data_IF_039702384618
#
_entry.id   IF_039702384618
#
_cell.length_a   1.000
_cell.length_b   1.000
_cell.length_c   1.000
_cell.angle_alpha   90.00
_cell.angle_beta   90.00
_cell.angle_gamma   90.00
#
_symmetry.space_group_name_H-M   'P 1'
#
loop_
_entity.id
_entity.type
_entity.pdbx_description
1 polymer ?
#
# COMPACT_ATOMS: atom_id res chain seq x y z
N UNK A 1 -16.66 -21.45 23.07
CA UNK A 1 -16.95 -20.51 22.46
C UNK A 1 -16.37 -19.59 23.23
N UNK A 2 -15.79 -18.68 22.40
CA UNK A 2 -14.83 -17.35 23.14
C UNK A 2 -15.44 -16.53 22.40
N UNK A 3 -15.98 -15.39 23.55
CA UNK A 3 -16.68 -14.47 23.66
C UNK A 3 -16.08 -13.22 22.81
N UNK A 4 -16.36 -12.52 21.43
CA UNK A 4 -16.42 -12.01 20.76
C UNK A 4 -16.23 -10.38 21.42
N UNK A 5 -15.13 -10.23 22.13
CA UNK A 5 -15.09 -8.42 22.28
C UNK A 5 -15.76 -7.95 21.14
N UNK A 6 -16.54 -7.02 20.83
CA UNK A 6 -17.48 -6.16 20.52
C UNK A 6 -17.00 -4.80 21.03
N UNK A 7 -15.81 -4.38 20.68
CA UNK A 7 -15.43 -2.72 20.77
C UNK A 7 -16.51 -2.12 19.85
N UNK A 8 -17.27 -1.56 20.91
CA UNK A 8 -18.51 -0.28 20.76
C UNK A 8 -17.48 1.47 20.54
N UNK A 9 -17.64 1.33 18.96
CA UNK A 9 -17.17 2.63 18.19
C UNK A 9 -18.27 3.62 19.04
N UNK A 10 -18.27 3.77 20.30
CA UNK A 10 -18.87 5.12 20.43
C UNK A 10 -17.76 6.30 20.36
N UNK A 11 -18.35 7.34 19.70
CA UNK A 11 -17.25 8.72 19.29
C UNK A 11 -16.34 8.71 18.26
N UNK A 12 -16.63 8.37 16.81
CA UNK A 12 -15.48 9.32 15.88
C UNK A 12 -15.48 10.74 15.71
N UNK A 13 -14.81 11.20 16.81
CA UNK A 13 -13.84 12.33 16.02
C UNK A 13 -13.40 12.43 14.92
N UNK A 14 -14.06 13.37 14.12
CA UNK A 14 -13.36 13.81 13.24
C UNK A 14 -11.60 13.73 13.63
N UNK A 15 -11.01 12.50 12.84
CA UNK A 15 -9.55 12.04 12.06
C UNK A 15 -8.94 12.99 11.47
N UNK A 16 -8.02 13.85 12.25
CA UNK A 16 -7.16 14.85 11.95
C UNK A 16 -6.43 14.28 10.52
N UNK A 17 -7.02 15.09 9.55
CA UNK A 17 -6.24 14.83 8.01
C UNK A 17 -5.35 15.01 7.99
N UNK A 18 -4.19 14.25 7.40
CA UNK A 18 -3.07 14.02 7.09
C UNK A 18 -2.10 13.83 5.70
N UNK A 19 -1.50 14.65 5.06
CA UNK A 19 -1.10 14.79 3.65
C UNK A 19 0.18 14.14 3.15
N UNK A 20 0.60 13.67 3.92
CA UNK A 20 2.45 12.39 4.01
C UNK A 20 1.84 11.48 3.71
N UNK A 21 2.07 10.26 3.01
CA UNK A 21 1.95 9.09 2.40
C UNK A 21 2.41 8.37 3.59
N UNK A 22 1.54 7.39 4.16
CA UNK A 22 2.02 6.30 5.33
C UNK A 22 2.90 5.44 4.79
N UNK A 23 3.89 5.06 5.49
CA UNK A 23 4.42 3.54 5.44
C UNK A 23 3.96 2.61 6.10
N UNK A 24 3.37 1.48 5.01
CA UNK A 24 2.52 0.50 5.84
C UNK A 24 2.78 -0.79 5.19
N UNK A 25 2.61 -2.07 5.93
CA UNK A 25 2.29 -3.46 5.74
C UNK A 25 0.65 -3.83 5.34
N UNK A 26 0.43 -3.95 3.96
CA UNK A 26 -0.64 -4.52 3.80
C UNK A 26 -0.81 -5.90 4.11
N UNK A 27 -2.53 -6.20 4.62
CA UNK A 27 -2.81 -7.37 5.54
C UNK A 27 -4.41 -7.38 4.55
N UNK A 28 -4.05 -8.50 3.61
CA UNK A 28 -5.66 -8.93 3.21
C UNK A 28 -6.02 -10.05 3.91
N UNK A 29 -7.18 -9.66 3.81
CA UNK A 29 -8.47 -10.72 4.90
C UNK A 29 -8.09 -12.01 4.29
N UNK A 30 -7.83 -12.93 5.45
CA UNK A 30 -7.64 -14.64 5.52
C UNK A 30 -6.53 -14.67 4.78
N UNK A 31 -5.20 -13.73 4.78
CA UNK A 31 -3.85 -14.35 4.76
C UNK A 31 -2.82 -14.24 5.57
N UNK A 32 -2.18 -14.82 6.07
CA UNK A 32 -1.15 -15.18 6.93
C UNK A 32 -0.03 -13.49 6.82
N UNK A 33 -0.33 -12.50 7.91
CA UNK A 33 1.35 -11.62 7.78
C UNK A 33 1.69 -12.09 8.60
N UNK A 34 3.39 -11.18 7.45
CA UNK A 34 4.92 -11.59 8.26
C UNK A 34 4.66 -10.75 9.52
N UNK A 35 4.79 -11.93 10.81
CA UNK A 35 4.83 -11.35 11.97
C UNK A 35 6.47 -10.21 12.00
N UNK A 36 7.50 -10.36 11.39
CA UNK A 36 8.69 -9.62 11.50
C UNK A 36 8.51 -8.80 11.09
N UNK A 37 7.56 -8.42 9.72
CA UNK A 37 7.37 -7.18 9.13
C UNK A 37 6.55 -5.76 9.75
N UNK A 38 4.98 -6.71 10.78
CA UNK A 38 4.31 -5.72 11.78
C UNK A 38 5.39 -5.43 12.74
N UNK A 39 6.05 -5.90 13.05
CA UNK A 39 7.07 -4.85 14.14
C UNK A 39 8.16 -3.52 13.40
N UNK A 40 8.23 -3.10 12.55
CA UNK A 40 8.50 -2.31 12.13
C UNK A 40 7.68 -1.46 10.81
N UNK A 41 6.60 -2.24 10.41
CA UNK A 41 5.37 -0.97 9.73
C UNK A 41 4.05 -0.88 10.04
N UNK A 42 3.19 -0.16 10.28
CA UNK A 42 2.30 -0.29 10.40
C UNK A 42 0.84 -0.70 9.44
N UNK A 43 0.33 -2.05 9.89
CA UNK A 43 -0.53 -2.49 9.21
C UNK A 43 -1.39 -1.35 8.67
N UNK A 44 -2.39 -1.99 7.08
CA UNK A 44 -3.21 -1.40 6.23
C UNK A 44 -3.50 -2.60 6.13
N UNK A 45 -4.99 -3.07 6.99
CA UNK A 45 -5.90 -4.18 6.58
C UNK A 45 -6.68 -3.80 5.89
N UNK A 46 -6.55 -4.99 4.65
CA UNK A 46 -7.89 -5.17 3.80
C UNK A 46 -8.90 -5.89 3.71
N UNK A 47 -10.05 -5.89 3.99
CA UNK A 47 -10.81 -6.35 4.04
C UNK A 47 -11.93 -6.11 2.98
N UNK A 48 -13.21 -7.28 3.06
CA UNK A 48 -13.86 -7.40 1.95
C UNK A 48 -14.71 -6.09 2.00
N UNK A 49 -15.19 -5.45 3.03
CA UNK A 49 -16.15 -4.33 3.64
C UNK A 49 -15.51 -3.38 4.06
N UNK A 50 -14.13 -3.83 4.57
CA UNK A 50 -13.70 -2.03 4.94
C UNK A 50 -12.08 -1.71 4.60
N UNK A 51 -11.14 -0.77 4.73
CA UNK A 51 -9.71 -0.59 5.18
C UNK A 51 -9.58 0.07 6.36
N UNK A 52 -8.95 -0.99 7.10
CA UNK A 52 -8.27 0.00 8.83
C UNK A 52 -6.96 0.22 8.73
N UNK A 53 -6.55 0.90 9.03
CA UNK A 53 -5.75 1.35 9.78
C UNK A 53 -5.36 2.28 11.15
N UNK A 54 -4.28 2.31 11.60
CA UNK A 54 -3.88 3.83 12.43
C UNK A 54 -2.95 4.47 12.01
N UNK A 55 -3.41 5.71 11.61
CA UNK A 55 -2.58 6.80 11.19
C UNK A 55 -1.64 7.88 11.59
N UNK A 56 -0.95 8.84 11.41
CA UNK A 56 0.03 9.40 11.98
C UNK A 56 -0.32 9.73 13.29
N UNK A 57 -1.68 10.44 13.71
CA UNK A 57 -1.51 11.07 15.54
C UNK A 57 -2.62 9.78 16.01
N UNK A 58 -1.90 8.51 15.91
CA UNK A 58 -2.47 7.14 16.40
C UNK A 58 -4.00 6.75 16.77
N UNK A 59 -4.55 7.85 15.75
CA UNK A 59 -6.51 7.32 15.54
C UNK A 59 -6.50 6.14 14.21
N UNK A 60 -7.10 5.12 14.86
CA UNK A 60 -7.64 4.02 14.28
C UNK A 60 -8.88 4.88 13.24
N UNK A 61 -8.33 3.95 11.84
CA UNK A 61 -9.33 5.41 10.80
C UNK A 61 -9.97 3.36 10.27
N UNK A 62 -11.61 3.49 9.94
CA UNK A 62 -12.06 2.32 9.42
C UNK A 62 -13.02 3.05 8.19
N UNK A 63 -12.12 2.72 6.65
CA UNK A 63 -13.03 3.26 5.55
C UNK A 63 -13.83 2.14 5.17
N UNK A 64 -15.36 2.38 4.88
CA UNK A 64 -16.06 1.53 4.40
C UNK A 64 -15.88 1.47 2.91
N UNK A 65 -16.10 0.71 2.42
CA UNK A 65 -15.70 0.44 0.44
C UNK A 65 -16.52 1.21 -0.02
N UNK A 66 -17.95 1.56 0.31
CA UNK A 66 -18.74 1.95 -0.20
C UNK A 66 -18.60 3.34 -0.33
N UNK A 67 -17.64 3.70 0.44
CA UNK A 67 -17.47 5.36 0.47
C UNK A 67 -15.84 5.72 -0.28
N UNK A 68 -15.45 4.52 -1.11
CA UNK A 68 -14.23 4.58 -1.52
C UNK A 68 -15.20 5.32 -2.76
N UNK A 69 -14.42 6.27 -3.78
CA UNK A 69 -15.08 6.92 -5.09
C UNK A 69 -13.68 6.14 -6.01
N UNK A 70 -12.74 5.83 -5.71
CA UNK A 70 -11.62 5.20 -6.05
C UNK A 70 -9.86 5.28 -5.88
N UNK A 71 -9.62 3.77 -6.13
CA UNK A 71 -8.41 4.28 -6.09
C UNK A 71 -7.59 3.70 -6.83
N UNK A 72 -6.21 4.96 -6.76
CA UNK A 72 -4.82 5.60 -7.74
C UNK A 72 -4.08 4.10 -7.28
N UNK A 73 -3.75 3.14 -8.46
CA UNK A 73 -2.43 2.53 -7.82
C UNK A 73 -1.52 2.68 -8.52
N UNK A 74 0.01 2.98 -8.04
CA UNK A 74 1.07 3.14 -8.84
C UNK A 74 1.99 2.47 -8.11
N UNK A 75 3.34 2.61 -8.76
CA UNK A 75 4.77 1.55 -8.22
C UNK A 75 5.69 3.06 -7.91
N UNK A 76 6.14 3.18 -6.70
CA UNK A 76 7.89 3.75 -6.28
C UNK A 76 8.58 2.88 -5.97
N UNK A 77 10.00 3.77 -6.02
CA UNK A 77 10.85 3.11 -6.24
C UNK A 77 11.95 4.00 -5.02
N UNK A 78 12.16 3.09 -4.03
CA UNK A 78 13.61 4.10 -3.01
C UNK A 78 14.63 3.01 -3.37
N UNK A 79 15.39 4.28 -3.54
CA UNK A 79 17.65 3.49 -2.98
C UNK A 79 17.36 3.53 -1.50
N UNK A 80 18.07 2.21 -1.40
CA UNK A 80 18.40 2.11 -0.13
C UNK A 80 20.19 1.48 0.14
N UNK A 81 20.51 2.62 0.92
CA UNK A 81 22.23 2.22 0.94
C UNK A 81 22.79 1.19 1.96
N UNK A 82 23.30 0.56 1.71
CA UNK A 82 24.22 -0.79 2.70
C UNK A 82 25.38 -0.15 2.61
N UNK A 83 26.29 0.31 3.11
CA UNK A 83 27.61 1.02 3.67
C UNK A 83 27.74 1.16 2.08
N UNK A 84 28.89 0.22 1.24
CA UNK A 84 29.59 0.70 -0.17
C UNK A 84 28.52 0.30 -1.26
N UNK A 85 27.52 -0.35 -0.71
CA UNK A 85 26.57 -0.76 -2.00
C UNK A 85 25.21 0.18 -1.83
N UNK A 86 24.51 0.20 -2.85
CA UNK A 86 23.04 1.13 -3.06
C UNK A 86 21.93 0.06 -3.91
N UNK A 87 20.91 -0.01 -3.78
CA UNK A 87 20.00 -0.65 -4.37
C UNK A 87 18.48 0.06 -4.47
N UNK A 88 17.91 -0.10 -5.98
CA UNK A 88 16.64 0.13 -5.60
C UNK A 88 15.83 -0.83 -5.29
N UNK A 89 14.83 -0.60 -4.41
CA UNK A 89 13.66 -1.31 -4.11
C UNK A 89 12.27 -0.71 -4.46
N UNK A 90 11.60 -1.42 -5.05
CA UNK A 90 10.06 -0.73 -5.42
C UNK A 90 9.32 -1.30 -4.67
N UNK A 91 7.62 -0.14 -4.50
CA UNK A 91 7.00 -0.54 -3.67
C UNK A 91 6.22 -0.08 -4.68
N UNK A 92 4.42 -0.82 -3.69
CA UNK A 92 3.15 -0.02 -4.59
C UNK A 92 3.19 1.47 -3.28
N UNK A 93 2.43 2.41 -4.39
CA UNK A 93 1.61 3.34 -3.73
C UNK A 93 0.23 2.89 -4.04
N UNK A 94 -0.60 3.26 -2.85
CA UNK A 94 -1.58 3.20 -3.18
C UNK A 94 -2.58 5.00 -2.79
N UNK A 95 -3.39 5.68 -3.45
CA UNK A 95 -4.20 6.67 -3.14
C UNK A 95 -4.85 6.24 -3.12
N UNK A 96 -6.30 6.20 -1.70
CA UNK A 96 -7.41 6.03 -1.98
C UNK A 96 -8.40 7.07 -1.83
N UNK A 97 -9.33 7.44 -2.60
CA UNK A 97 -10.18 8.57 -2.39
C UNK A 97 -11.46 8.89 -2.11
N UNK A 98 -11.68 9.20 -0.79
CA UNK A 98 -12.84 9.27 -0.08
C UNK A 98 -13.46 10.49 0.07
N UNK A 99 -14.61 10.57 -0.84
CA UNK A 99 -15.32 11.99 -0.45
C UNK A 99 -13.93 13.15 -1.13
N UNK A 100 -13.61 14.25 0.03
CA UNK A 100 -12.85 15.50 -0.26
C UNK A 100 -11.33 14.92 0.08
N UNK A 101 -11.21 14.20 0.79
CA UNK A 101 -10.13 13.21 1.29
C UNK A 101 -9.72 12.18 0.35
N UNK A 102 -7.84 12.22 0.61
CA UNK A 102 -6.95 11.23 -0.06
C UNK A 102 -6.26 10.57 1.05
N UNK A 103 -6.38 9.16 1.24
CA UNK A 103 -5.52 8.31 2.15
C UNK A 103 -4.57 7.67 1.33
N UNK A 104 -2.60 8.48 1.65
CA UNK A 104 -1.66 7.93 0.71
C UNK A 104 -0.49 6.67 1.46
N UNK A 105 -0.89 5.94 0.44
CA UNK A 105 -0.13 4.51 1.27
C UNK A 105 1.13 4.25 0.75
N UNK A 106 2.09 4.13 1.19
CA UNK A 106 3.17 3.04 0.61
C UNK A 106 3.22 1.81 0.87
N UNK A 107 3.22 0.51 0.27
CA UNK A 107 3.18 -0.95 0.98
C UNK A 107 4.20 -1.55 0.29
N UNK A 108 5.06 -1.50 1.29
CA UNK A 108 6.01 -2.28 1.46
C UNK A 108 6.57 -3.70 1.40
N UNK A 109 5.58 -4.49 1.17
CA UNK A 109 5.43 -5.84 1.15
C UNK A 109 5.33 -6.78 0.41
N UNK A 110 6.22 -6.05 -0.68
CA UNK A 110 6.47 -6.97 -2.19
C UNK A 110 6.41 -8.40 -2.49
N UNK A 111 6.60 -9.43 -1.43
CA UNK A 111 6.89 -10.31 -0.72
C UNK A 111 5.46 -11.38 -1.52
N UNK A 112 4.64 -10.21 -1.18
CA UNK A 112 2.80 -10.84 -0.56
C UNK A 112 2.03 -9.96 -1.68
N UNK A 113 2.80 -8.97 -2.47
CA UNK A 113 2.07 -7.64 -2.98
C UNK A 113 1.34 -8.65 -4.25
N UNK A 114 1.53 -9.41 -4.70
CA UNK A 114 0.23 -10.15 -5.40
C UNK A 114 -1.30 -10.60 -4.79
N UNK A 115 -0.57 -10.72 -3.81
CA UNK A 115 -2.34 -10.80 -2.74
C UNK A 115 -2.99 -9.69 -2.87
N UNK A 116 -2.14 -8.42 -2.87
CA UNK A 116 -2.71 -6.90 -2.73
C UNK A 116 -3.37 -6.50 -3.73
N UNK A 117 -2.57 -7.15 -5.30
CA UNK A 117 -3.23 -6.67 -6.35
C UNK A 117 -4.33 -7.89 -6.85
N UNK A 118 -4.87 -8.92 -6.35
CA UNK A 118 -5.72 -9.76 -6.78
C UNK A 118 -6.94 -9.15 -5.77
N UNK A 119 -6.56 -8.57 -4.20
CA UNK A 119 -7.32 -8.01 -3.60
C UNK A 119 -8.33 -6.77 -4.28
N UNK A 120 -7.17 -6.01 -5.09
CA UNK A 120 -7.21 -4.73 -5.82
C UNK A 120 -8.02 -4.88 -7.15
N UNK A 121 -7.93 -6.14 -8.03
CA UNK A 121 -8.92 -6.68 -8.94
C UNK A 121 -10.01 -6.84 -8.78
N UNK A 122 -10.88 -7.32 -7.80
CA UNK A 122 -11.78 -7.90 -6.85
C UNK A 122 -12.60 -7.04 -6.49
N UNK A 123 -11.86 -6.27 -6.11
CA UNK A 123 -12.48 -5.02 -4.72
C UNK A 123 -14.23 -4.12 -5.60
N UNK A 124 -14.70 -3.71 -5.02
CA UNK A 124 -15.92 -3.53 -5.56
C UNK A 124 -16.13 -1.71 -5.38
N UNK A 125 -14.87 -1.38 -5.58
CA UNK A 125 -14.78 -0.26 -5.48
C UNK A 125 -13.50 0.61 -7.00
N UNK A 126 -13.30 1.25 -7.85
CA UNK A 126 -13.03 1.39 -8.97
C UNK A 126 -11.54 1.32 -8.53
N UNK A 127 -10.32 0.47 -9.54
CA UNK A 127 -8.80 0.90 -9.86
C UNK A 127 -8.40 1.94 -10.70
N UNK A 128 -8.04 2.55 -10.28
CA UNK A 128 -7.36 3.78 -11.37
C UNK A 128 -5.55 2.46 -11.87
N UNK A 129 -4.80 1.60 -12.54
CA UNK A 129 -4.15 1.46 -12.97
C UNK A 129 -3.16 1.87 -13.29
N UNK A 130 -2.80 3.36 -12.99
CA UNK A 130 -1.85 4.39 -13.75
C UNK A 130 -0.81 3.92 -14.22
N UNK A 131 0.04 2.93 -13.94
CA UNK A 131 1.23 2.70 -14.51
C UNK A 131 1.37 1.01 -15.25
N UNK A 132 0.28 0.68 -15.78
CA UNK A 132 0.35 -1.10 -15.80
C UNK A 132 0.57 -1.83 -14.74
N UNK A 133 0.26 -1.76 -13.89
CA UNK A 133 0.83 -2.50 -12.68
C UNK A 133 0.30 -3.60 -12.49
N UNK A 134 -1.10 -3.79 -13.09
CA UNK A 134 -1.56 -5.34 -13.20
C UNK A 134 -0.92 -6.24 -14.29
N UNK A 135 -0.53 -5.57 -15.17
CA UNK A 135 0.12 -6.26 -16.30
C UNK A 135 1.62 -6.31 -16.14
N UNK A 136 2.71 -5.77 -15.09
CA UNK A 136 3.68 -6.21 -14.73
C UNK A 136 3.46 -7.23 -13.72
N UNK A 137 2.31 -7.34 -12.90
CA UNK A 137 2.40 -8.14 -11.56
C UNK A 137 1.96 -9.74 -12.54
N UNK A 138 1.34 -9.11 -13.72
CA UNK A 138 0.69 -10.90 -14.57
C UNK A 138 1.48 -11.46 -15.19
N UNK A 139 2.79 -10.49 -15.84
CA UNK A 139 4.01 -10.77 -16.86
C UNK A 139 4.93 -11.22 -15.77
N UNK A 140 4.53 -10.92 -14.08
CA UNK A 140 5.97 -11.14 -13.55
C UNK A 140 5.84 -11.40 -12.28
N UNK A 141 4.83 -12.85 -11.99
CA UNK A 141 4.13 -13.01 -10.96
C UNK A 141 5.16 -13.41 -9.78
N UNK A 142 6.29 -14.07 -10.08
CA UNK A 142 7.25 -14.02 -9.36
C UNK A 142 8.24 -12.53 -8.69
N UNK A 143 8.25 -12.80 -7.34
CA UNK A 143 8.89 -11.32 -6.68
C UNK A 143 10.68 -11.02 -7.36
N UNK A 144 11.43 -12.41 -7.36
CA UNK A 144 12.57 -12.19 -7.74
C UNK A 144 12.77 -11.05 -9.48
N UNK A 145 11.76 -12.00 -9.96
CA UNK A 145 11.81 -11.55 -11.20
C UNK A 145 10.95 -10.22 -11.87
N UNK A 146 10.04 -9.56 -10.78
CA UNK A 146 9.41 -8.69 -11.12
C UNK A 146 10.21 -7.33 -10.20
N UNK A 147 11.30 -7.80 -9.24
CA UNK A 147 12.35 -7.01 -8.93
C UNK A 147 13.28 -6.79 -10.15
N UNK A 148 13.86 -7.82 -10.66
CA UNK A 148 14.80 -7.38 -12.14
C UNK A 148 14.04 -7.03 -13.17
N UNK A 149 12.81 -6.90 -13.26
CA UNK A 149 12.77 -6.05 -14.39
C UNK A 149 12.23 -4.57 -14.10
N UNK A 150 12.13 -4.40 -12.76
CA UNK A 150 12.08 -3.15 -12.30
C UNK A 150 13.14 -2.13 -12.49
N UNK A 151 14.08 -3.32 -11.73
CA UNK A 151 15.18 -2.54 -11.37
C UNK A 151 15.90 -2.40 -13.18
N UNK A 152 15.31 -2.97 -14.25
CA UNK A 152 15.96 -2.51 -15.50
C UNK A 152 15.18 -1.22 -16.26
N UNK A 153 13.42 -1.38 -15.95
CA UNK A 153 12.65 -0.41 -16.97
C UNK A 153 12.18 0.84 -15.85
N UNK A 154 12.32 0.84 -14.44
CA UNK A 154 11.59 1.26 -13.92
C UNK A 154 12.10 3.23 -14.05
N UNK A 155 13.18 3.33 -14.05
CA UNK A 155 13.91 4.66 -14.60
C UNK A 155 13.08 5.15 -15.36
N UNK A 156 13.41 4.19 -16.54
CA UNK A 156 12.16 5.17 -17.82
C UNK A 156 10.64 5.09 -17.69
N UNK A 157 10.23 4.10 -16.74
CA UNK A 157 9.10 3.92 -16.61
C UNK A 157 8.46 5.45 -15.39
N UNK A 158 9.04 6.11 -14.61
CA UNK A 158 9.63 7.24 -13.84
C UNK A 158 9.21 8.17 -14.64
N UNK A 159 10.13 8.04 -15.25
CA UNK A 159 9.87 9.65 -16.46
C UNK A 159 8.74 9.79 -17.38
N UNK A 160 8.78 8.47 -17.92
CA UNK A 160 6.74 8.18 -18.70
C UNK A 160 5.60 9.08 -18.06
N UNK A 161 6.08 8.49 -16.46
CA UNK A 161 4.67 8.64 -16.05
C UNK A 161 4.84 9.59 -14.60
N UNK A 162 5.79 10.45 -14.92
CA UNK A 162 6.43 11.89 -14.37
C UNK A 162 6.51 11.74 -12.30
N UNK A 163 7.05 10.36 -12.29
CA UNK A 163 7.12 9.54 -11.07
C UNK A 163 8.59 10.29 -10.45
N UNK A 164 8.70 10.41 -9.00
CA UNK A 164 9.83 10.75 -8.54
C UNK A 164 10.58 9.49 -8.43
N UNK A 165 11.71 9.34 -8.80
CA UNK A 165 12.50 8.38 -8.72
C UNK A 165 14.26 8.63 -8.62
N UNK A 166 14.92 8.23 -7.98
CA UNK A 166 14.09 7.50 -6.52
C UNK A 166 13.91 8.02 -5.28
N UNK A 167 12.99 7.55 -4.96
CA UNK A 167 12.05 9.14 -4.18
C UNK A 167 13.06 8.75 -2.42
N UNK A 168 13.12 10.05 -2.55
CA UNK A 168 13.74 10.26 -1.18
C UNK A 168 13.23 10.39 -0.10
N UNK A 169 13.69 10.19 1.12
CA UNK A 169 13.25 10.75 2.29
C UNK A 169 11.80 9.16 2.65
N UNK A 170 12.43 8.69 4.00
CA UNK A 170 11.18 7.79 4.51
C UNK A 170 11.95 7.25 4.87
N UNK A 171 12.57 7.79 6.60
CA UNK A 171 13.74 6.67 7.38
C UNK A 171 12.34 6.53 8.43
N UNK A 172 13.33 5.02 8.85
CA UNK A 172 12.67 3.91 9.82
C UNK A 172 12.74 4.94 10.87
#
# INVERSE_FOLDING_TARGET
>A
MSEMNIVNLGNKKESKMYDKRLIVYGVVENMEADPTALKKLKPLYMYQDHLEFINPYHDQIIIDVRDIDKVVLKMCGRMKIFGFFSENNFYLDLDVHVKENIYKFEVQNMQTANNIIDYLKHAPFTVEDYMDVYAIFEKHPDCLARTRYLQANFKKMAKKYGIDFPRQGGTY
#
